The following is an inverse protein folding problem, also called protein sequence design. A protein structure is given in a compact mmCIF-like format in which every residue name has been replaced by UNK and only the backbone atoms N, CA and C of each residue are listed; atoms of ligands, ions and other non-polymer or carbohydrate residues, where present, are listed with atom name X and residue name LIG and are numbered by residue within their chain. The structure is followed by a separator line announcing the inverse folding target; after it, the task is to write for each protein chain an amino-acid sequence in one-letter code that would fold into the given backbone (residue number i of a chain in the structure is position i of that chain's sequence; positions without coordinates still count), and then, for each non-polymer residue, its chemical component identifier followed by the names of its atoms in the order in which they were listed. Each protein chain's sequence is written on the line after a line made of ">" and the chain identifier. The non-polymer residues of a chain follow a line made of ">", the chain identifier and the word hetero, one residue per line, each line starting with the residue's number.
data_IF_681924222811
#
_entry.id   IF_681924222811
#
_cell.length_a   1.000
_cell.length_b   1.000
_cell.length_c   1.000
_cell.angle_alpha   90.00
_cell.angle_beta   90.00
_cell.angle_gamma   90.00
#
_symmetry.space_group_name_H-M   'P 1'
#
loop_
_entity.id
_entity.type
_entity.pdbx_description
1 polymer ?
#
# COMPACT_ATOMS: atom_id res chain seq x y z
N UNK A 1 1.20 -8.87 -15.13
CA UNK A 1 1.56 -7.67 -15.88
C UNK A 1 2.47 -6.55 -15.09
N UNK A 2 1.55 -6.24 -14.30
CA UNK A 2 1.62 -5.28 -12.56
C UNK A 2 2.73 -5.43 -12.08
N UNK A 3 3.35 -7.35 -11.82
CA UNK A 3 4.44 -7.58 -11.05
C UNK A 3 5.41 -6.65 -11.58
N UNK A 4 5.82 -7.10 -13.41
CA UNK A 4 7.07 -6.58 -13.60
C UNK A 4 7.23 -5.28 -13.79
N UNK A 5 6.35 -4.38 -14.08
CA UNK A 5 6.54 -2.91 -13.85
C UNK A 5 6.67 -2.30 -12.41
N UNK A 6 6.28 -3.27 -11.38
CA UNK A 6 6.58 -2.14 -10.01
C UNK A 6 8.32 -3.23 -9.53
N UNK A 7 8.80 -4.74 -9.93
CA UNK A 7 9.76 -4.87 -10.40
C UNK A 7 10.90 -3.84 -10.98
N UNK A 8 10.28 -3.57 -11.96
CA UNK A 8 11.69 -2.59 -12.81
C UNK A 8 11.23 -1.40 -12.17
N UNK A 9 10.38 -0.72 -11.86
CA UNK A 9 10.46 0.84 -10.66
C UNK A 9 11.17 0.85 -9.74
N UNK A 10 11.17 -0.45 -9.01
CA UNK A 10 12.18 -0.62 -7.52
C UNK A 10 13.54 -0.94 -7.77
N UNK A 11 13.84 -1.41 -8.97
CA UNK A 11 14.95 -1.55 -9.82
C UNK A 11 15.83 -0.74 -10.07
N UNK A 12 14.85 0.22 -11.17
CA UNK A 12 15.40 1.74 -11.27
C UNK A 12 15.89 2.43 -9.80
N UNK A 13 14.98 2.68 -8.83
CA UNK A 13 15.19 3.56 -7.54
C UNK A 13 16.57 2.74 -6.95
N UNK A 14 16.90 1.64 -7.01
CA UNK A 14 18.07 0.71 -6.12
C UNK A 14 18.97 0.81 -6.98
N UNK A 15 19.23 1.85 -8.11
CA UNK A 15 20.12 1.78 -9.27
C UNK A 15 20.92 0.64 -9.64
N UNK A 16 19.82 -0.08 -9.99
CA UNK A 16 19.94 -1.54 -10.65
C UNK A 16 19.82 -2.39 -9.81
N UNK A 17 20.74 -2.66 -8.32
CA UNK A 17 20.74 -3.68 -7.27
C UNK A 17 19.74 -4.13 -6.73
N UNK A 18 19.82 -5.49 -7.10
CA UNK A 18 18.56 -7.00 -6.92
C UNK A 18 18.45 -6.61 -5.03
N UNK A 19 19.49 -5.59 -3.63
CA UNK A 19 18.84 -5.30 -2.78
C UNK A 19 18.51 -3.58 -2.13
N UNK A 20 17.49 -3.85 -2.13
CA UNK A 20 17.20 -2.26 -1.27
C UNK A 20 17.43 -2.01 0.23
N UNK A 21 17.83 -0.83 0.69
CA UNK A 21 18.41 -0.37 1.80
C UNK A 21 16.93 0.14 2.75
N UNK A 22 17.12 -0.28 4.00
CA UNK A 22 16.12 0.35 4.83
C UNK A 22 15.61 1.56 4.61
N UNK A 23 16.47 2.34 3.85
CA UNK A 23 16.31 4.27 4.09
C UNK A 23 15.47 4.11 2.48
N UNK A 24 15.61 3.55 1.17
CA UNK A 24 15.17 3.02 0.51
C UNK A 24 13.66 2.44 0.88
N UNK A 25 13.70 1.44 1.27
CA UNK A 25 11.96 1.06 2.03
C UNK A 25 11.17 2.04 2.93
N UNK A 26 11.72 2.92 3.78
CA UNK A 26 11.22 3.92 3.97
C UNK A 26 10.16 4.87 3.08
N UNK A 27 11.18 5.29 2.02
CA UNK A 27 9.92 5.79 0.91
C UNK A 27 8.96 5.22 0.69
N UNK A 28 8.93 3.87 0.32
CA UNK A 28 7.88 3.34 -0.54
C UNK A 28 6.73 3.10 0.43
N UNK A 29 6.64 2.14 1.72
CA UNK A 29 5.95 1.99 2.74
C UNK A 29 5.54 3.22 3.62
N UNK A 30 6.03 4.04 3.90
CA UNK A 30 6.02 5.48 4.71
C UNK A 30 5.98 5.09 6.22
N UNK A 31 7.11 4.02 6.38
CA UNK A 31 7.28 3.37 7.49
C UNK A 31 9.21 4.35 7.80
N UNK A 32 9.28 4.71 8.76
CA UNK A 32 10.93 5.90 9.37
C UNK A 32 11.53 4.43 9.39
N UNK A 33 12.86 4.34 8.58
CA UNK A 33 13.92 3.02 9.10
C UNK A 33 13.92 3.06 10.47
N UNK A 34 13.80 4.07 11.43
CA UNK A 34 13.89 3.80 13.44
C UNK A 34 13.21 2.65 13.47
N UNK A 35 11.70 2.98 13.12
CA UNK A 35 10.08 2.24 13.39
C UNK A 35 10.29 0.98 11.92
N UNK A 36 11.09 0.74 11.47
CA UNK A 36 11.69 -0.89 11.06
C UNK A 36 12.27 -1.64 11.69
N UNK A 37 13.43 -0.57 12.03
CA UNK A 37 14.27 -1.18 12.81
C UNK A 37 13.77 -1.58 14.21
N UNK A 38 13.02 -1.10 15.05
CA UNK A 38 11.97 -2.00 15.68
C UNK A 38 11.14 -2.93 15.82
N UNK A 39 10.30 -2.99 14.62
CA UNK A 39 9.77 -3.89 14.45
C UNK A 39 10.57 -5.37 14.06
N UNK A 40 11.96 -4.71 13.21
CA UNK A 40 12.80 -6.24 12.73
C UNK A 40 13.25 -6.88 14.34
N UNK A 41 13.68 -5.86 15.48
CA UNK A 41 14.20 -6.51 17.04
C UNK A 41 12.60 -7.18 17.98
N UNK A 42 11.87 -6.64 17.44
CA UNK A 42 10.17 -7.16 18.04
C UNK A 42 10.13 -8.23 17.58
N UNK A 43 10.64 -8.46 15.82
CA UNK A 43 10.30 -9.87 15.31
C UNK A 43 9.13 -9.78 14.67
N UNK A 44 8.34 -8.41 14.40
CA UNK A 44 6.92 -7.75 13.54
C UNK A 44 6.91 -7.33 12.21
N UNK A 45 8.18 -7.34 11.71
CA UNK A 45 8.43 -6.99 10.38
C UNK A 45 8.29 -7.82 9.41
N UNK A 46 7.30 -7.47 8.88
CA UNK A 46 6.64 -8.19 7.41
C UNK A 46 7.40 -8.98 6.31
N UNK A 47 8.61 -7.97 5.99
CA UNK A 47 9.38 -8.35 5.03
C UNK A 47 10.88 -9.12 5.52
N UNK A 48 11.21 -10.05 4.83
CA UNK A 48 12.49 -10.98 4.91
C UNK A 48 13.53 -10.15 5.01
N UNK A 49 14.73 -9.65 5.83
CA UNK A 49 15.83 -9.27 5.63
C UNK A 49 16.83 -10.00 5.72
N UNK A 50 18.30 -9.61 4.96
CA UNK A 50 19.03 -10.14 5.15
C UNK A 50 20.52 -9.23 5.81
N UNK A 51 21.39 -9.56 6.76
CA UNK A 51 22.01 -8.80 6.88
C UNK A 51 23.43 -9.05 6.71
N UNK A 52 23.82 -8.12 6.11
CA UNK A 52 25.54 -8.04 5.44
C UNK A 52 26.26 -7.11 6.37
N UNK A 53 27.29 -7.94 7.36
CA UNK A 53 27.87 -7.04 8.02
C UNK A 53 27.02 -6.40 9.23
N UNK A 54 27.00 -5.10 9.20
CA UNK A 54 26.70 -4.12 10.27
C UNK A 54 25.34 -3.49 9.39
N UNK A 55 25.12 -3.46 8.34
CA UNK A 55 24.06 -3.32 7.40
C UNK A 55 22.75 -3.72 7.27
N UNK A 56 21.55 -3.91 6.91
CA UNK A 56 20.61 -4.72 6.59
C UNK A 56 19.98 -4.24 5.43
N UNK A 57 19.59 -5.47 5.01
CA UNK A 57 19.25 -5.71 2.78
C UNK A 57 18.03 -6.28 2.97
N UNK A 58 17.01 -5.83 2.12
CA UNK A 58 16.00 -6.34 2.02
C UNK A 58 16.00 -6.96 0.19
N UNK A 59 15.69 -8.24 -0.19
CA UNK A 59 15.05 -7.52 -1.62
C UNK A 59 14.19 -7.38 -2.20
N UNK A 60 14.18 -7.40 -3.34
CA UNK A 60 13.04 -6.35 -4.31
C UNK A 60 12.19 -7.38 -4.29
N UNK A 61 12.23 -8.54 -4.45
CA UNK A 61 11.22 -9.31 -4.77
C UNK A 61 9.86 -9.34 -3.98
N UNK A 62 10.55 -9.75 -2.58
CA UNK A 62 9.79 -9.45 -1.27
C UNK A 62 9.33 -8.06 -0.81
N UNK A 63 9.86 -7.02 -1.12
CA UNK A 63 9.31 -5.67 -1.06
C UNK A 63 7.72 -5.45 -2.02
N UNK A 64 8.31 -5.93 -3.29
CA UNK A 64 6.98 -6.13 -4.38
C UNK A 64 5.85 -6.83 -3.83
N UNK A 65 6.53 -8.50 -3.35
CA UNK A 65 4.92 -9.02 -2.99
C UNK A 65 4.56 -8.29 -1.91
N UNK A 66 4.87 -7.43 -0.87
CA UNK A 66 4.11 -7.16 0.48
C UNK A 66 3.67 -5.74 -0.06
N UNK A 67 3.93 -4.99 -1.26
CA UNK A 67 3.60 -3.65 -1.98
C UNK A 67 2.35 -4.39 -2.12
N UNK A 68 2.44 -5.41 -3.25
CA UNK A 68 1.25 -6.47 -4.27
C UNK A 68 0.32 -6.86 -3.24
N UNK A 69 0.80 -7.75 -2.38
CA UNK A 69 -0.61 -8.57 -1.48
C UNK A 69 -0.97 -7.83 -0.02
N UNK A 70 -0.41 -6.61 0.31
CA UNK A 70 -0.47 -5.71 1.34
C UNK A 70 -0.48 -7.10 2.46
N UNK A 71 -0.36 -8.34 2.59
CA UNK A 71 -0.15 -9.29 3.99
C UNK A 71 0.98 -10.21 3.02
N UNK A 72 2.04 -10.91 4.22
CA UNK A 72 2.54 -11.24 3.81
C UNK A 72 2.80 -12.64 5.13
N UNK A 73 1.64 -13.69 4.54
CA UNK A 73 2.14 -15.09 5.26
C UNK A 73 2.83 -14.79 6.74
N UNK A 74 1.81 -14.80 7.19
CA UNK A 74 1.96 -15.77 8.60
C UNK A 74 1.79 -17.25 8.24
N UNK A 75 2.99 -17.47 7.45
CA UNK A 75 3.08 -19.59 7.67
C UNK A 75 4.80 -19.39 8.68
N UNK A 76 4.61 -20.06 9.55
CA UNK A 76 4.93 -21.01 10.29
C UNK A 76 6.56 -21.11 10.87
N UNK A 77 6.79 -21.79 11.75
CA UNK A 77 8.16 -21.03 12.40
C UNK A 77 8.69 -22.69 12.71
N UNK A 78 9.86 -23.26 11.09
CA UNK A 78 10.90 -23.71 11.45
C UNK A 78 11.95 -23.56 12.66
N UNK A 79 11.89 -23.88 14.06
CA UNK A 79 12.51 -24.92 14.51
C UNK A 79 14.07 -23.91 14.95
N UNK A 80 14.71 -23.81 15.85
CA UNK A 80 15.62 -23.68 16.84
C UNK A 80 16.71 -24.51 16.21
N UNK A 81 18.16 -24.26 16.33
CA UNK A 81 18.90 -25.02 17.61
C UNK A 81 19.10 -23.63 18.02
N UNK A 82 19.10 -24.06 19.93
CA UNK A 82 19.65 -23.84 20.89
C UNK A 82 21.07 -23.53 21.15
N UNK A 83 21.30 -22.00 22.16
CA UNK A 83 22.24 -22.12 23.24
C UNK A 83 22.56 -20.60 23.20
N UNK A 84 23.69 -20.52 24.40
CA UNK A 84 23.28 -20.46 25.59
C UNK A 84 23.28 -19.09 26.37
N UNK A 85 22.24 -18.27 26.82
CA UNK A 85 22.24 -17.28 28.34
C UNK A 85 23.50 -16.42 28.42
N UNK A 86 22.93 -14.99 27.97
CA UNK A 86 23.50 -13.85 29.44
C UNK A 86 22.61 -13.14 29.72
N UNK A 87 22.56 -12.93 30.90
CA UNK A 87 22.08 -11.77 31.71
C UNK A 87 20.25 -11.45 31.55
N UNK A 88 19.52 -11.25 32.57
CA UNK A 88 17.97 -10.70 32.72
C UNK A 88 18.61 -9.33 32.76
N UNK A 89 18.40 -8.24 31.82
CA UNK A 89 18.47 -6.69 32.50
C UNK A 89 16.72 -6.31 32.31
N UNK A 90 16.65 -6.01 34.02
CA UNK A 90 15.48 -4.97 34.01
C UNK A 90 14.90 -4.07 33.40
N UNK A 91 14.42 -3.89 32.23
CA UNK A 91 14.04 -2.61 31.75
C UNK A 91 12.77 -2.80 32.54
N UNK A 92 12.86 -1.12 33.11
CA UNK A 92 11.68 -0.71 34.11
C UNK A 92 10.26 -0.79 32.86
N UNK A 93 9.51 -0.60 33.09
CA UNK A 93 8.21 -0.44 32.50
C UNK A 93 7.91 1.20 32.27
N UNK A 94 7.85 1.30 31.40
CA UNK A 94 7.07 2.97 30.95
C UNK A 94 5.61 2.54 31.37
N UNK A 95 4.91 3.65 32.75
CA UNK A 95 3.84 4.05 32.90
C UNK A 95 2.67 3.94 31.91
N UNK A 96 1.99 2.95 31.49
CA UNK A 96 0.79 2.96 30.72
C UNK A 96 -0.07 4.26 31.05
N UNK A 97 0.28 5.57 30.38
CA UNK A 97 -0.59 6.26 30.02
C UNK A 97 -2.09 5.73 29.41
N UNK A 98 -2.77 6.09 29.66
CA UNK A 98 -4.31 5.83 29.63
C UNK A 98 -4.74 6.78 28.23
N UNK A 99 -4.00 6.88 27.37
CA UNK A 99 -4.45 7.45 26.52
C UNK A 99 -5.46 6.30 25.16
N UNK A 100 -6.87 6.90 25.55
CA UNK A 100 -7.29 6.03 24.20
C UNK A 100 -6.65 6.47 23.41
N UNK A 101 -6.52 5.45 22.18
CA UNK A 101 -5.92 4.90 20.88
C UNK A 101 -7.26 5.59 19.88
N UNK A 102 -7.39 7.25 19.83
CA UNK A 102 -8.36 7.49 18.93
C UNK A 102 -7.80 7.51 17.26
N UNK A 103 -6.98 6.91 16.86
CA UNK A 103 -6.50 6.91 15.57
C UNK A 103 -7.49 5.89 14.78
N UNK A 104 -8.17 4.80 14.97
CA UNK A 104 -8.61 4.00 14.64
C UNK A 104 -10.38 5.01 14.12
N UNK A 105 -10.72 6.26 14.83
CA UNK A 105 -11.60 6.98 14.78
C UNK A 105 -11.83 7.65 13.43
N UNK A 106 -9.99 8.20 13.60
CA UNK A 106 -9.76 9.05 12.20
C UNK A 106 -9.25 8.25 10.94
N UNK A 107 -8.85 6.93 10.80
CA UNK A 107 -8.96 5.92 9.79
C UNK A 107 -10.42 6.18 9.46
N UNK A 108 -11.17 5.35 10.05
CA UNK A 108 -12.68 5.21 9.58
C UNK A 108 -13.35 6.61 9.28
N UNK A 109 -13.14 7.96 9.47
CA UNK A 109 -13.66 9.08 8.96
C UNK A 109 -12.75 9.16 7.82
N UNK A 110 -12.00 8.97 7.26
CA UNK A 110 -11.14 9.22 6.08
C UNK A 110 -11.40 8.15 5.00
N UNK A 111 -12.00 6.96 5.64
CA UNK A 111 -12.64 5.45 4.55
C UNK A 111 -13.85 6.30 4.63
N UNK A 112 -14.24 6.88 5.46
CA UNK A 112 -15.62 7.09 4.71
C UNK A 112 -15.98 8.34 4.05
N UNK A 113 -15.10 9.16 4.21
CA UNK A 113 -15.00 10.83 3.05
C UNK A 113 -14.22 10.26 1.37
N UNK A 114 -13.37 8.66 1.80
CA UNK A 114 -13.16 8.56 0.23
C UNK A 114 -14.02 7.85 -0.18
N UNK A 115 -15.34 6.99 0.36
CA UNK A 115 -16.48 5.96 0.04
C UNK A 115 -17.13 7.10 -0.55
N UNK A 116 -17.84 8.59 0.62
CA UNK A 116 -18.73 9.67 -0.26
C UNK A 116 -17.94 10.08 -1.70
N UNK A 117 -16.62 10.58 -1.70
CA UNK A 117 -15.93 11.41 -3.35
C UNK A 117 -16.24 10.10 -4.39
N UNK A 118 -16.27 8.44 -4.18
CA UNK A 118 -16.38 7.83 -4.94
C UNK A 118 -17.77 7.39 -5.39
N UNK A 119 -18.84 7.39 -4.62
CA UNK A 119 -20.22 7.31 -4.48
C UNK A 119 -20.72 8.88 -5.59
N UNK A 120 -19.87 10.00 -5.18
CA UNK A 120 -20.00 11.40 -5.65
C UNK A 120 -19.73 10.79 -6.77
N UNK A 121 -18.93 10.88 -7.29
CA UNK A 121 -18.30 10.36 -8.77
C UNK A 121 -19.02 9.16 -9.72
N UNK A 122 -19.11 8.52 -9.01
CA UNK A 122 -20.28 7.52 -9.66
C UNK A 122 -21.60 7.92 -10.26
N UNK A 123 -22.46 8.62 -9.23
CA UNK A 123 -23.63 9.45 -9.58
C UNK A 123 -23.12 10.94 -10.89
N UNK A 124 -22.33 11.28 -10.88
CA UNK A 124 -22.36 11.89 -12.00
C UNK A 124 -21.36 11.69 -12.98
N UNK A 125 -21.48 10.34 -13.41
CA UNK A 125 -21.13 9.29 -13.71
C UNK A 125 -22.58 9.01 -14.77
N UNK A 126 -23.18 8.30 -14.14
CA UNK A 126 -24.18 8.12 -14.36
C UNK A 126 -25.31 9.03 -15.41
N UNK A 127 -25.52 10.32 -14.86
CA UNK A 127 -26.00 11.13 -14.95
C UNK A 127 -25.31 12.01 -16.60
N UNK A 128 -23.82 12.20 -16.67
CA UNK A 128 -23.42 12.10 -18.02
C UNK A 128 -23.80 10.82 -18.76
N UNK A 129 -23.55 9.58 -18.57
CA UNK A 129 -24.18 8.57 -19.22
C UNK A 129 -25.98 9.07 -19.77
N UNK A 130 -26.48 9.08 -19.13
CA UNK A 130 -27.99 9.79 -19.71
C UNK A 130 -28.39 10.84 -20.24
N UNK A 131 -27.58 11.79 -20.35
CA UNK A 131 -27.68 13.29 -20.93
C UNK A 131 -26.66 12.62 -22.21
N UNK A 132 -26.23 11.74 -22.09
CA UNK A 132 -25.58 11.50 -23.55
C UNK A 132 -26.55 10.76 -24.33
N UNK A 133 -27.03 9.82 -23.41
CA UNK A 133 -28.12 8.96 -24.26
C UNK A 133 -29.36 10.03 -24.97
N UNK A 134 -30.33 10.52 -23.75
CA UNK A 134 -30.94 11.50 -24.00
C UNK A 134 -30.43 12.71 -25.31
N UNK A 135 -29.21 13.04 -25.46
CA UNK A 135 -28.95 14.05 -26.73
C UNK A 135 -28.69 13.07 -27.77
N UNK A 136 -28.05 11.41 -28.12
CA UNK A 136 -28.08 11.00 -28.71
C UNK A 136 -30.01 10.75 -29.35
N UNK A 137 -30.51 9.98 -28.46
CA UNK A 137 -32.29 9.93 -28.85
C UNK A 137 -32.89 11.62 -29.61
N UNK A 138 -32.44 12.42 -29.19
CA UNK A 138 -32.73 13.43 -29.32
C UNK A 138 -32.50 13.76 -31.19
N UNK A 139 -31.19 13.96 -31.04
CA UNK A 139 -30.63 13.91 -32.64
C UNK A 139 -30.94 13.17 -33.36
N UNK A 140 -31.10 11.63 -33.28
CA UNK A 140 -31.58 10.53 -33.89
C UNK A 140 -33.20 11.35 -34.55
N UNK A 141 -33.79 11.78 -33.71
CA UNK A 141 -35.83 12.05 -33.81
C UNK A 141 -35.76 13.20 -34.87
N UNK A 142 -34.51 14.40 -34.24
CA UNK A 142 -34.05 15.48 -35.43
C UNK A 142 -33.80 15.10 -36.72
N UNK A 143 -32.51 14.02 -37.29
CA UNK A 143 -32.09 13.73 -37.91
C UNK A 143 -33.86 12.95 -39.24
N UNK A 144 -34.74 12.22 -38.41
CA UNK A 144 -35.75 11.95 -38.86
C UNK A 144 -36.62 12.67 -39.01
N UNK A 145 -36.80 13.79 -38.25
CA UNK A 145 -38.10 14.41 -38.78
C UNK A 145 -37.48 16.25 -39.70
N UNK A 146 -36.10 15.68 -39.53
CA UNK A 146 -35.98 17.19 -40.80
C UNK A 146 -34.77 16.60 -41.33
N UNK A 147 -35.01 15.71 -42.25
CA UNK A 147 -33.60 15.31 -43.43
C UNK A 147 -32.67 16.77 -43.79
N UNK A 148 -31.73 16.37 -44.06
CA UNK A 148 -31.08 17.22 -44.64
C UNK A 148 -31.45 17.66 -45.71
N UNK A 149 -31.72 19.17 -46.23
CA UNK A 149 -32.10 19.37 -47.25
C UNK A 149 -31.34 19.50 -48.10
N UNK A 150 -31.26 18.30 -49.28
CA UNK A 150 -30.35 18.32 -50.17
C UNK A 150 -29.86 19.67 -51.20
N UNK A 151 -28.84 20.17 -51.04
CA UNK A 151 -28.25 21.25 -52.03
C UNK A 151 -28.25 20.30 -53.52
#
# INVERSE_FOLDING_TARGET
>A
MIDQQLIDYLREKTKGKLLMSPEQLSEEIGIPAKQQSKLRKEGRFPIPFKNIGRLVYYSIYDVADFLLNGKTALEAPQKAPERPTTAPIKKKAPRASTVQDLSHIFMLRAFAQSLEERATAMLSLAENLKDYANKKEMMESFAEKLPPKGY
#
